data_IF_651044447186
#
_entry.id   IF_651044447186
#
_cell.length_a   1.000
_cell.length_b   1.000
_cell.length_c   1.000
_cell.angle_alpha   90.00
_cell.angle_beta   90.00
_cell.angle_gamma   90.00
#
_symmetry.space_group_name_H-M   'P 1'
#
loop_
_entity.id
_entity.type
_entity.pdbx_description
1 polymer ?
2 non-polymer ?
3 water ?
#
# COMPACT_ATOMS: atom_id res chain seq x y z
N UNK A 22 11.86 13.67 12.92
CA UNK A 22 12.42 12.39 12.40
C UNK A 22 13.77 11.98 12.97
N UNK A 23 14.55 12.94 13.46
CA UNK A 23 15.90 12.65 13.94
C UNK A 23 15.87 11.87 15.27
N UNK A 24 14.98 12.28 16.19
CA UNK A 24 14.74 11.55 17.44
C UNK A 24 14.11 10.17 17.19
N UNK A 25 13.08 10.14 16.36
CA UNK A 25 12.34 8.94 16.03
C UNK A 25 13.27 7.83 15.50
N UNK A 26 14.15 8.17 14.55
CA UNK A 26 15.11 7.21 14.04
C UNK A 26 15.97 6.62 15.17
N UNK A 27 16.36 7.45 16.13
CA UNK A 27 17.19 6.97 17.23
C UNK A 27 16.43 5.96 18.10
N UNK A 28 15.15 6.25 18.35
CA UNK A 28 14.33 5.35 19.14
C UNK A 28 14.09 4.05 18.38
N UNK A 29 13.87 4.12 17.06
CA UNK A 29 13.77 2.91 16.25
C UNK A 29 15.06 2.11 16.32
N UNK A 30 16.19 2.82 16.26
CA UNK A 30 17.50 2.17 16.25
C UNK A 30 17.77 1.43 17.56
N UNK A 31 17.30 1.99 18.67
CA UNK A 31 17.25 1.27 19.95
C UNK A 31 16.44 -0.03 19.83
N UNK A 32 15.24 0.02 19.26
CA UNK A 32 14.44 -1.20 19.02
C UNK A 32 15.18 -2.22 18.16
N UNK A 33 15.89 -1.74 17.15
CA UNK A 33 16.69 -2.61 16.26
C UNK A 33 18.01 -3.10 16.90
N UNK A 34 18.32 -2.65 18.12
CA UNK A 34 19.49 -3.16 18.86
C UNK A 34 19.23 -4.52 19.53
N UNK A 35 17.96 -4.93 19.67
CA UNK A 35 17.65 -6.23 20.31
C UNK A 35 18.03 -7.40 19.40
N UNK A 36 18.53 -8.48 19.99
CA UNK A 36 18.70 -9.75 19.29
C UNK A 36 17.37 -10.27 18.77
N UNK A 37 16.33 -10.16 19.60
CA UNK A 37 14.99 -10.54 19.20
C UNK A 37 14.12 -9.30 19.06
N UNK A 38 13.79 -8.92 17.83
CA UNK A 38 13.09 -7.68 17.59
C UNK A 38 11.67 -7.75 18.17
N UNK A 39 11.26 -6.67 18.84
CA UNK A 39 9.97 -6.64 19.50
C UNK A 39 8.96 -6.16 18.47
N UNK A 40 8.30 -7.13 17.84
CA UNK A 40 7.42 -6.83 16.73
C UNK A 40 6.21 -5.97 17.16
N UNK A 41 5.72 -6.16 18.38
CA UNK A 41 4.58 -5.35 18.87
C UNK A 41 4.97 -3.86 18.89
N UNK A 42 6.19 -3.54 19.32
CA UNK A 42 6.65 -2.16 19.41
C UNK A 42 7.09 -1.61 18.05
N UNK A 43 7.59 -2.45 17.15
CA UNK A 43 7.79 -2.04 15.75
C UNK A 43 6.48 -1.63 15.14
N UNK A 44 5.42 -2.34 15.48
CA UNK A 44 4.08 -2.03 14.97
C UNK A 44 3.58 -0.70 15.48
N UNK A 45 3.60 -0.52 16.81
CA UNK A 45 3.11 0.72 17.40
C UNK A 45 3.95 1.92 16.92
N UNK A 46 5.26 1.74 16.77
CA UNK A 46 6.12 2.80 16.23
C UNK A 46 5.64 3.17 14.83
N UNK A 47 5.44 2.15 13.99
CA UNK A 47 5.09 2.38 12.57
C UNK A 47 3.73 3.06 12.44
N UNK A 48 2.81 2.76 13.35
CA UNK A 48 1.49 3.39 13.36
C UNK A 48 1.53 4.88 13.72
N UNK A 49 2.53 5.26 14.49
CA UNK A 49 2.66 6.62 14.97
C UNK A 49 3.66 7.53 14.23
N UNK A 50 4.68 6.93 13.61
CA UNK A 50 5.78 7.66 13.00
C UNK A 50 6.12 7.09 11.62
N UNK A 51 6.66 7.94 10.73
CA UNK A 51 7.20 7.36 9.50
C UNK A 51 8.42 6.46 9.74
N UNK A 52 8.53 5.38 8.99
CA UNK A 52 9.73 4.56 9.07
C UNK A 52 10.88 5.25 8.36
N UNK A 53 12.07 5.30 9.01
CA UNK A 53 13.22 5.80 8.29
C UNK A 53 13.45 4.95 7.04
N UNK A 54 13.74 5.59 5.93
CA UNK A 54 13.87 4.88 4.67
C UNK A 54 14.92 3.76 4.70
N UNK A 55 16.00 3.95 5.45
CA UNK A 55 17.02 2.90 5.52
C UNK A 55 16.63 1.64 6.31
N UNK A 56 15.56 1.72 7.10
CA UNK A 56 15.10 0.55 7.88
C UNK A 56 13.73 0.02 7.42
N UNK A 57 13.14 0.68 6.42
CA UNK A 57 11.78 0.35 5.98
C UNK A 57 11.68 -1.09 5.49
N UNK A 58 12.55 -1.50 4.58
CA UNK A 58 12.44 -2.86 3.99
C UNK A 58 12.57 -3.88 5.11
N UNK A 59 13.48 -3.62 6.01
CA UNK A 59 13.67 -4.48 7.19
C UNK A 59 12.40 -4.64 8.04
N UNK A 60 11.82 -3.51 8.42
CA UNK A 60 10.68 -3.48 9.31
C UNK A 60 9.48 -4.06 8.61
N UNK A 61 9.33 -3.76 7.34
CA UNK A 61 8.24 -4.30 6.54
C UNK A 61 8.37 -5.81 6.45
N UNK A 62 9.59 -6.32 6.29
CA UNK A 62 9.76 -7.78 6.18
C UNK A 62 9.45 -8.48 7.48
N UNK A 63 9.86 -7.90 8.60
CA UNK A 63 9.55 -8.47 9.90
C UNK A 63 8.04 -8.39 10.16
N UNK A 64 7.44 -7.25 9.87
CA UNK A 64 6.00 -7.10 10.16
C UNK A 64 5.10 -8.00 9.30
N UNK A 65 5.51 -8.26 8.08
CA UNK A 65 4.78 -9.12 7.17
C UNK A 65 5.17 -10.58 7.36
N UNK A 66 6.13 -10.86 8.24
CA UNK A 66 6.49 -12.25 8.56
C UNK A 66 7.36 -12.90 7.49
N UNK A 67 8.04 -12.07 6.69
CA UNK A 67 8.98 -12.57 5.70
C UNK A 67 10.28 -12.94 6.44
N UNK A 68 10.62 -12.16 7.46
CA UNK A 68 11.75 -12.46 8.31
C UNK A 68 11.27 -12.77 9.70
N UNK A 69 12.00 -13.63 10.43
CA UNK A 69 11.62 -13.85 11.83
C UNK A 69 12.13 -12.70 12.69
N UNK A 70 11.73 -12.64 13.96
CA UNK A 70 12.19 -11.52 14.76
C UNK A 70 13.67 -11.60 15.23
N UNK A 71 14.29 -12.79 15.17
CA UNK A 71 15.71 -12.93 15.55
C UNK A 71 16.60 -12.54 14.39
N UNK A 72 17.29 -11.40 14.45
CA UNK A 72 17.97 -10.91 13.25
C UNK A 72 19.21 -11.71 12.86
N UNK A 73 19.69 -12.55 13.79
CA UNK A 73 20.74 -13.52 13.49
C UNK A 73 20.28 -14.53 12.42
N UNK A 74 18.97 -14.60 12.13
CA UNK A 74 18.54 -15.57 11.14
C UNK A 74 18.10 -14.94 9.85
N UNK A 75 18.17 -13.62 9.75
CA UNK A 75 17.71 -12.92 8.57
C UNK A 75 18.45 -13.30 7.29
N UNK A 76 19.79 -13.27 7.29
CA UNK A 76 20.55 -13.55 6.06
C UNK A 76 20.18 -14.92 5.46
N UNK A 77 20.03 -15.90 6.36
CA UNK A 77 19.64 -17.24 5.95
C UNK A 77 18.24 -17.31 5.33
N UNK A 78 17.24 -16.77 6.03
CA UNK A 78 15.87 -16.81 5.46
C UNK A 78 15.86 -16.12 4.12
N UNK A 79 16.56 -14.99 4.01
CA UNK A 79 16.59 -14.27 2.75
C UNK A 79 17.27 -15.14 1.70
N UNK A 80 18.20 -16.00 2.11
CA UNK A 80 18.81 -16.92 1.15
C UNK A 80 17.79 -17.92 0.61
N UNK A 81 16.96 -18.50 1.48
CA UNK A 81 15.88 -19.37 1.05
C UNK A 81 14.92 -18.65 0.10
N UNK A 82 14.63 -17.38 0.40
CA UNK A 82 13.72 -16.61 -0.42
C UNK A 82 14.35 -16.30 -1.78
N UNK A 83 15.63 -15.93 -1.79
CA UNK A 83 16.33 -15.65 -3.05
C UNK A 83 16.37 -16.91 -3.91
N UNK A 84 16.63 -18.05 -3.29
CA UNK A 84 16.71 -19.29 -4.01
C UNK A 84 15.39 -19.67 -4.64
N UNK A 85 14.31 -19.44 -3.89
CA UNK A 85 12.97 -19.76 -4.41
C UNK A 85 12.58 -18.78 -5.52
N UNK A 86 12.97 -17.52 -5.35
CA UNK A 86 12.79 -16.50 -6.37
C UNK A 86 13.43 -16.93 -7.69
N UNK A 87 14.68 -17.36 -7.63
CA UNK A 87 15.41 -17.70 -8.84
C UNK A 87 14.89 -19.03 -9.44
N UNK A 88 14.40 -19.94 -8.61
CA UNK A 88 13.75 -21.13 -9.14
C UNK A 88 12.55 -20.77 -10.02
N UNK A 89 11.75 -19.81 -9.58
CA UNK A 89 10.49 -19.53 -10.24
C UNK A 89 10.74 -18.71 -11.50
N UNK A 90 11.60 -17.69 -11.37
CA UNK A 90 12.02 -16.92 -12.53
C UNK A 90 12.58 -17.81 -13.62
N UNK A 91 13.43 -18.78 -13.24
CA UNK A 91 13.95 -19.70 -14.23
C UNK A 91 12.85 -20.55 -14.89
N UNK A 92 11.89 -21.04 -14.10
CA UNK A 92 10.81 -21.89 -14.66
C UNK A 92 9.94 -21.10 -15.62
N UNK A 93 9.78 -19.80 -15.36
CA UNK A 93 9.04 -18.89 -16.26
C UNK A 93 9.73 -18.70 -17.62
N UNK A 94 11.05 -18.62 -17.58
CA UNK A 94 11.86 -18.44 -18.76
C UNK A 94 11.91 -19.70 -19.60
N UNK A 95 12.06 -20.86 -18.95
CA UNK A 95 11.99 -22.15 -19.64
C UNK A 95 10.69 -22.36 -20.43
N UNK A 96 9.57 -21.90 -19.86
CA UNK A 96 8.25 -21.98 -20.49
C UNK A 96 7.97 -20.78 -21.43
N UNK A 97 8.86 -19.78 -21.42
CA UNK A 97 8.81 -18.65 -22.36
C UNK A 97 7.73 -17.60 -22.02
N UNK A 98 7.30 -17.60 -20.76
CA UNK A 98 6.27 -16.67 -20.32
C UNK A 98 6.81 -15.27 -20.12
N UNK A 99 8.08 -15.16 -19.75
CA UNK A 99 8.77 -13.88 -19.69
C UNK A 99 10.11 -13.99 -20.40
N UNK A 100 10.63 -12.84 -20.84
CA UNK A 100 11.92 -12.73 -21.53
C UNK A 100 12.78 -11.74 -20.76
N UNK A 101 13.97 -11.43 -21.28
CA UNK A 101 14.84 -10.40 -20.67
C UNK A 101 14.16 -9.04 -20.65
N UNK A 102 13.36 -8.74 -21.67
CA UNK A 102 12.76 -7.42 -21.85
C UNK A 102 11.41 -7.22 -21.12
N UNK A 103 10.83 -8.29 -20.57
CA UNK A 103 9.57 -8.18 -19.82
C UNK A 103 9.71 -7.17 -18.65
N UNK A 104 8.76 -6.22 -18.49
CA UNK A 104 8.95 -5.29 -17.37
C UNK A 104 8.96 -6.01 -16.03
N UNK A 105 9.75 -5.53 -15.09
CA UNK A 105 9.95 -6.21 -13.81
C UNK A 105 8.66 -6.46 -13.04
N UNK A 106 7.74 -5.50 -13.05
CA UNK A 106 6.48 -5.70 -12.32
C UNK A 106 5.64 -6.83 -12.90
N UNK A 107 5.71 -7.00 -14.23
CA UNK A 107 5.06 -8.11 -14.88
C UNK A 107 5.72 -9.42 -14.50
N UNK A 108 7.06 -9.46 -14.43
CA UNK A 108 7.73 -10.66 -13.94
C UNK A 108 7.16 -11.08 -12.60
N UNK A 109 7.00 -10.14 -11.68
CA UNK A 109 6.51 -10.43 -10.34
C UNK A 109 5.10 -10.98 -10.40
N UNK A 110 4.27 -10.44 -11.28
CA UNK A 110 2.90 -10.94 -11.43
C UNK A 110 2.97 -12.40 -11.91
N UNK A 111 3.79 -12.68 -12.91
CA UNK A 111 3.86 -14.05 -13.46
C UNK A 111 4.44 -15.03 -12.44
N UNK A 112 5.42 -14.57 -11.67
CA UNK A 112 5.99 -15.37 -10.60
C UNK A 112 4.89 -15.70 -9.62
N UNK A 113 4.11 -14.69 -9.22
CA UNK A 113 2.98 -14.90 -8.31
C UNK A 113 1.92 -15.86 -8.86
N UNK A 114 1.56 -15.67 -10.14
CA UNK A 114 0.59 -16.57 -10.76
C UNK A 114 1.10 -17.99 -10.83
N UNK A 115 2.37 -18.17 -11.23
CA UNK A 115 2.96 -19.51 -11.33
C UNK A 115 3.01 -20.18 -9.97
N UNK A 116 3.46 -19.46 -8.95
CA UNK A 116 3.48 -20.03 -7.60
C UNK A 116 2.09 -20.38 -7.07
N UNK A 117 1.10 -19.53 -7.37
CA UNK A 117 -0.31 -19.74 -6.95
C UNK A 117 -1.08 -20.72 -7.80
N UNK A 118 -0.47 -21.21 -8.87
CA UNK A 118 -1.15 -22.13 -9.79
C UNK A 118 -2.14 -21.49 -10.78
N UNK A 119 -2.14 -20.16 -10.93
CA UNK A 119 -3.12 -19.45 -11.79
C UNK A 119 -2.49 -18.83 -13.04
N UNK A 120 -1.46 -19.47 -13.60
CA UNK A 120 -0.75 -18.91 -14.75
C UNK A 120 -1.64 -19.13 -15.99
N UNK A 121 -1.98 -18.04 -16.72
CA UNK A 121 -2.90 -18.19 -17.84
C UNK A 121 -2.31 -18.94 -19.03
N UNK A 122 -3.13 -19.18 -20.05
CA UNK A 122 -2.72 -19.95 -21.25
C UNK A 122 -1.46 -19.38 -21.90
N UNK A 123 -1.34 -18.05 -21.94
CA UNK A 123 -0.21 -17.38 -22.61
C UNK A 123 -0.02 -15.96 -22.06
N UNK A 124 1.18 -15.38 -22.27
CA UNK A 124 1.43 -14.00 -21.85
C UNK A 124 0.49 -12.99 -22.51
N UNK A 125 -0.12 -13.35 -23.64
CA UNK A 125 -1.05 -12.45 -24.35
C UNK A 125 -2.50 -12.47 -23.86
N UNK A 126 -2.84 -13.38 -22.94
CA UNK A 126 -4.19 -13.49 -22.34
C UNK A 126 -4.48 -12.24 -21.50
N UNK A 127 -5.66 -11.62 -21.70
CA UNK A 127 -5.98 -10.39 -20.98
C UNK A 127 -5.88 -10.54 -19.46
N UNK A 128 -5.40 -9.50 -18.77
CA UNK A 128 -5.27 -9.55 -17.31
C UNK A 128 -6.65 -9.56 -16.64
N UNK A 129 -6.81 -10.35 -15.58
CA UNK A 129 -8.03 -10.27 -14.74
C UNK A 129 -7.95 -9.14 -13.72
N UNK A 130 -9.10 -8.74 -13.14
CA UNK A 130 -9.09 -7.62 -12.16
C UNK A 130 -8.05 -7.72 -11.03
N UNK A 131 -7.95 -8.88 -10.38
CA UNK A 131 -6.95 -9.07 -9.32
C UNK A 131 -5.52 -9.03 -9.89
N UNK A 132 -5.35 -9.46 -11.13
CA UNK A 132 -4.04 -9.33 -11.78
C UNK A 132 -3.66 -7.85 -11.90
N UNK A 133 -4.63 -7.00 -12.23
CA UNK A 133 -4.37 -5.56 -12.42
C UNK A 133 -4.03 -4.90 -11.08
N UNK A 134 -4.66 -5.35 -10.00
CA UNK A 134 -4.36 -4.83 -8.69
C UNK A 134 -2.93 -5.19 -8.28
N UNK A 135 -2.60 -6.47 -8.43
CA UNK A 135 -1.26 -6.97 -8.15
C UNK A 135 -0.24 -6.19 -8.93
N UNK A 136 -0.49 -6.04 -10.22
CA UNK A 136 0.45 -5.35 -11.08
C UNK A 136 0.62 -3.90 -10.66
N UNK A 137 -0.45 -3.20 -10.30
CA UNK A 137 -0.34 -1.78 -9.89
C UNK A 137 0.52 -1.65 -8.63
N UNK A 138 0.32 -2.55 -7.68
CA UNK A 138 1.05 -2.56 -6.41
C UNK A 138 2.53 -2.89 -6.62
N UNK A 139 2.79 -3.90 -7.44
CA UNK A 139 4.17 -4.25 -7.87
C UNK A 139 4.92 -3.06 -8.45
N UNK A 140 4.27 -2.32 -9.35
CA UNK A 140 4.93 -1.16 -9.98
C UNK A 140 5.28 -0.11 -8.92
N UNK A 141 4.40 0.08 -7.94
CA UNK A 141 4.66 1.04 -6.88
C UNK A 141 5.79 0.50 -5.97
N UNK A 142 5.75 -0.79 -5.64
CA UNK A 142 6.76 -1.38 -4.76
C UNK A 142 8.15 -1.33 -5.33
N UNK A 143 8.26 -1.48 -6.64
CA UNK A 143 9.57 -1.43 -7.31
C UNK A 143 10.32 -0.10 -7.05
N UNK A 144 9.57 0.98 -6.84
CA UNK A 144 10.16 2.28 -6.52
C UNK A 144 10.47 2.50 -5.02
N UNK A 145 9.96 1.61 -4.19
CA UNK A 145 10.12 1.71 -2.73
C UNK A 145 11.19 0.79 -2.20
N UNK A 146 11.35 -0.37 -2.84
CA UNK A 146 12.24 -1.41 -2.34
C UNK A 146 13.28 -1.70 -3.40
N UNK A 147 14.55 -1.50 -3.05
CA UNK A 147 15.64 -1.58 -4.07
C UNK A 147 15.89 -2.99 -4.56
N UNK A 148 15.99 -3.93 -3.62
CA UNK A 148 16.40 -5.31 -3.95
C UNK A 148 15.22 -6.08 -4.53
N UNK A 149 15.43 -6.76 -5.66
CA UNK A 149 14.35 -7.48 -6.35
C UNK A 149 13.69 -8.57 -5.55
N UNK A 150 14.50 -9.33 -4.80
CA UNK A 150 13.96 -10.43 -4.00
C UNK A 150 13.07 -9.86 -2.88
N UNK A 151 13.55 -8.83 -2.18
CA UNK A 151 12.77 -8.10 -1.19
C UNK A 151 11.51 -7.57 -1.83
N UNK A 152 11.63 -6.93 -2.99
CA UNK A 152 10.48 -6.34 -3.66
C UNK A 152 9.40 -7.38 -3.97
N UNK A 153 9.80 -8.50 -4.58
CA UNK A 153 8.86 -9.57 -4.88
C UNK A 153 8.12 -10.06 -3.63
N UNK A 154 8.85 -10.47 -2.60
CA UNK A 154 8.18 -11.02 -1.38
C UNK A 154 7.32 -10.03 -0.60
N UNK A 155 7.78 -8.80 -0.49
CA UNK A 155 7.02 -7.75 0.14
C UNK A 155 5.74 -7.49 -0.65
N UNK A 156 5.84 -7.50 -1.96
CA UNK A 156 4.64 -7.33 -2.79
C UNK A 156 3.66 -8.46 -2.57
N UNK A 157 4.14 -9.70 -2.65
CA UNK A 157 3.33 -10.92 -2.40
C UNK A 157 2.59 -10.88 -1.08
N UNK A 158 3.32 -10.57 -0.01
CA UNK A 158 2.72 -10.51 1.31
C UNK A 158 1.78 -9.31 1.54
N UNK A 159 2.12 -8.19 0.93
CA UNK A 159 1.33 -7.00 1.02
C UNK A 159 -0.05 -7.29 0.39
N UNK A 160 -0.05 -7.86 -0.81
CA UNK A 160 -1.29 -8.17 -1.51
C UNK A 160 -2.06 -9.28 -0.78
N UNK A 161 -1.37 -10.26 -0.23
CA UNK A 161 -2.03 -11.37 0.49
C UNK A 161 -2.76 -10.87 1.77
N UNK A 162 -2.20 -9.85 2.41
CA UNK A 162 -2.81 -9.21 3.57
C UNK A 162 -4.15 -8.61 3.12
N UNK A 163 -4.14 -7.88 1.99
CA UNK A 163 -5.38 -7.33 1.43
C UNK A 163 -6.45 -8.40 1.21
N UNK A 164 -6.01 -9.57 0.75
CA UNK A 164 -6.89 -10.66 0.36
C UNK A 164 -7.22 -11.61 1.51
N UNK A 165 -6.61 -11.40 2.66
CA UNK A 165 -6.88 -12.23 3.84
C UNK A 165 -7.14 -11.37 5.09
N UNK A 166 -6.07 -10.88 5.71
CA UNK A 166 -6.20 -10.02 6.89
C UNK A 166 -7.31 -8.98 6.73
N UNK A 167 -7.35 -8.31 5.59
CA UNK A 167 -8.27 -7.18 5.39
C UNK A 167 -9.49 -7.51 4.51
N UNK A 168 -9.68 -8.78 4.15
CA UNK A 168 -10.71 -9.17 3.16
C UNK A 168 -12.11 -8.59 3.45
N UNK A 169 -12.53 -8.60 4.72
CA UNK A 169 -13.86 -8.11 5.12
C UNK A 169 -13.93 -6.63 5.50
N UNK A 170 -12.78 -5.99 5.62
CA UNK A 170 -12.68 -4.57 5.96
C UNK A 170 -12.68 -3.71 4.68
N UNK A 171 -11.91 -4.12 3.68
CA UNK A 171 -11.81 -3.31 2.45
C UNK A 171 -13.17 -2.91 1.88
N UNK A 172 -14.15 -3.85 1.86
CA UNK A 172 -15.45 -3.50 1.32
C UNK A 172 -16.25 -2.51 2.17
N UNK A 173 -15.79 -2.23 3.40
CA UNK A 173 -16.50 -1.32 4.29
C UNK A 173 -15.89 0.09 4.22
N UNK A 174 -14.79 0.22 3.49
CA UNK A 174 -14.10 1.49 3.42
C UNK A 174 -14.89 2.56 2.64
N UNK A 175 -15.68 2.18 1.61
CA UNK A 175 -16.45 3.25 0.97
C UNK A 175 -17.41 3.92 1.92
N UNK A 176 -18.09 3.10 2.72
CA UNK A 176 -19.02 3.60 3.68
C UNK A 176 -18.34 4.48 4.73
N UNK A 177 -17.17 4.07 5.21
CA UNK A 177 -16.34 4.86 6.13
C UNK A 177 -15.93 6.18 5.48
N UNK A 178 -15.54 6.11 4.20
CA UNK A 178 -15.13 7.32 3.51
C UNK A 178 -16.25 8.36 3.54
N UNK A 179 -17.47 7.96 3.20
CA UNK A 179 -18.64 8.86 3.27
C UNK A 179 -18.87 9.44 4.66
N UNK A 180 -18.79 8.58 5.69
CA UNK A 180 -19.01 8.98 7.09
C UNK A 180 -18.03 10.07 7.50
N UNK A 181 -16.74 9.83 7.26
CA UNK A 181 -15.71 10.77 7.71
C UNK A 181 -15.61 11.99 6.85
N UNK A 182 -15.94 11.88 5.57
CA UNK A 182 -15.98 13.08 4.73
C UNK A 182 -17.11 13.95 5.25
N UNK A 183 -18.22 13.31 5.59
CA UNK A 183 -19.40 14.01 6.08
C UNK A 183 -19.08 14.80 7.32
N UNK A 184 -18.19 14.25 8.15
CA UNK A 184 -17.76 14.95 9.38
C UNK A 184 -16.79 16.10 9.10
N UNK A 185 -15.88 15.92 8.15
CA UNK A 185 -14.86 16.94 7.88
C UNK A 185 -15.41 18.07 7.02
N UNK A 186 -16.22 17.72 6.02
CA UNK A 186 -16.89 18.72 5.18
C UNK A 186 -18.16 18.15 4.55
N UNK A 187 -19.29 18.40 5.22
CA UNK A 187 -20.59 17.96 4.71
C UNK A 187 -20.93 18.63 3.39
N UNK A 188 -20.56 19.91 3.24
CA UNK A 188 -20.81 20.66 1.99
C UNK A 188 -20.20 19.97 0.78
N UNK A 189 -18.96 19.49 0.93
CA UNK A 189 -18.31 18.81 -0.17
C UNK A 189 -19.04 17.50 -0.49
N UNK A 190 -19.47 16.77 0.54
CA UNK A 190 -20.18 15.50 0.33
C UNK A 190 -21.55 15.78 -0.26
N UNK A 191 -22.15 16.88 0.17
CA UNK A 191 -23.43 17.30 -0.34
C UNK A 191 -23.31 17.54 -1.84
N UNK A 192 -22.20 18.16 -2.26
CA UNK A 192 -21.96 18.40 -3.68
C UNK A 192 -21.83 17.10 -4.44
N UNK A 193 -21.06 16.17 -3.92
CA UNK A 193 -20.86 14.88 -4.58
C UNK A 193 -22.22 14.15 -4.71
N UNK A 194 -23.04 14.24 -3.68
CA UNK A 194 -24.29 13.50 -3.60
C UNK A 194 -25.36 14.04 -4.55
N UNK A 195 -25.40 15.36 -4.70
CA UNK A 195 -26.37 15.99 -5.57
C UNK A 195 -26.07 15.70 -7.04
N UNK A 196 -24.82 15.38 -7.35
CA UNK A 196 -24.38 14.91 -8.68
C UNK A 196 -24.39 13.37 -8.83
N UNK A 197 -24.91 12.65 -7.85
CA UNK A 197 -24.76 11.17 -7.79
C UNK A 197 -23.31 10.75 -8.13
N UNK A 198 -22.33 11.39 -7.48
CA UNK A 198 -20.93 11.07 -7.73
C UNK A 198 -20.43 9.94 -6.81
N UNK A 199 -20.95 9.89 -5.59
CA UNK A 199 -20.46 8.90 -4.59
C UNK A 199 -20.29 7.50 -5.15
N UNK A 200 -21.35 6.92 -5.75
CA UNK A 200 -21.20 5.56 -6.23
C UNK A 200 -20.12 5.37 -7.30
N UNK A 201 -19.78 6.44 -8.03
CA UNK A 201 -18.86 6.37 -9.16
C UNK A 201 -17.41 6.74 -8.79
N UNK A 202 -17.14 7.09 -7.53
CA UNK A 202 -15.77 7.46 -7.10
C UNK A 202 -14.80 6.28 -7.33
N UNK A 203 -13.48 6.54 -7.38
CA UNK A 203 -12.57 5.45 -7.78
C UNK A 203 -12.14 4.58 -6.58
N UNK A 204 -13.11 3.90 -5.98
CA UNK A 204 -12.90 3.14 -4.77
C UNK A 204 -11.88 2.04 -4.98
N UNK A 205 -11.86 1.47 -6.17
CA UNK A 205 -10.89 0.39 -6.46
C UNK A 205 -9.46 0.92 -6.46
N UNK A 206 -9.28 2.14 -6.95
CA UNK A 206 -7.95 2.74 -6.91
C UNK A 206 -7.50 3.02 -5.43
N UNK A 207 -8.44 3.50 -4.62
CA UNK A 207 -8.17 3.81 -3.22
C UNK A 207 -8.06 2.61 -2.33
N UNK A 208 -8.98 1.66 -2.44
CA UNK A 208 -9.13 0.60 -1.45
C UNK A 208 -8.89 -0.83 -1.92
N UNK A 209 -8.52 -1.03 -3.17
CA UNK A 209 -7.96 -2.34 -3.60
C UNK A 209 -6.49 -2.14 -4.00
N UNK A 210 -6.19 -1.10 -4.76
CA UNK A 210 -4.80 -0.76 -5.12
C UNK A 210 -4.07 0.12 -4.08
N UNK A 211 -4.79 0.55 -3.06
CA UNK A 211 -4.20 1.29 -1.92
C UNK A 211 -3.41 2.49 -2.40
N UNK A 212 -3.98 3.19 -3.39
CA UNK A 212 -3.44 4.40 -4.04
C UNK A 212 -2.24 4.17 -4.94
N UNK A 213 -1.93 2.90 -5.26
CA UNK A 213 -0.86 2.61 -6.17
C UNK A 213 -1.25 3.13 -7.54
N UNK A 214 -0.43 4.01 -8.09
CA UNK A 214 -0.68 4.70 -9.38
C UNK A 214 -1.23 6.12 -9.22
N UNK A 215 -1.56 6.48 -7.99
CA UNK A 215 -2.29 7.71 -7.68
C UNK A 215 -1.35 8.67 -6.99
N UNK A 216 -0.67 8.22 -5.94
CA UNK A 216 0.26 9.05 -5.19
C UNK A 216 1.68 8.63 -5.55
N UNK A 217 2.60 9.59 -5.63
CA UNK A 217 3.99 9.25 -5.88
C UNK A 217 4.55 8.44 -4.74
N UNK A 218 5.53 7.60 -5.05
CA UNK A 218 5.96 6.55 -4.13
C UNK A 218 6.72 7.06 -2.89
N UNK A 219 7.44 8.18 -3.00
CA UNK A 219 7.99 8.83 -1.80
C UNK A 219 6.92 9.15 -0.73
N UNK A 220 5.73 9.53 -1.17
CA UNK A 220 4.63 9.76 -0.27
C UNK A 220 3.85 8.50 0.03
N UNK A 221 3.65 7.66 -0.97
CA UNK A 221 2.83 6.47 -0.80
C UNK A 221 3.39 5.57 0.28
N UNK A 222 4.71 5.46 0.31
CA UNK A 222 5.34 4.54 1.20
C UNK A 222 5.00 4.87 2.67
N UNK A 223 4.82 6.15 2.97
CA UNK A 223 4.35 6.54 4.31
C UNK A 223 2.90 6.08 4.61
N UNK A 224 2.05 6.00 3.59
CA UNK A 224 0.72 5.41 3.79
C UNK A 224 0.89 3.92 4.08
N UNK A 225 1.69 3.28 3.25
CA UNK A 225 1.86 1.84 3.36
C UNK A 225 2.57 1.38 4.65
N UNK A 226 3.38 2.25 5.28
CA UNK A 226 3.89 1.93 6.63
C UNK A 226 2.75 1.55 7.57
N UNK A 227 1.64 2.26 7.44
CA UNK A 227 0.50 2.12 8.31
C UNK A 227 -0.31 0.89 7.91
N UNK A 228 -0.42 0.66 6.62
CA UNK A 228 -1.08 -0.56 6.13
C UNK A 228 -0.28 -1.78 6.57
N UNK A 229 1.03 -1.75 6.37
CA UNK A 229 1.88 -2.88 6.77
C UNK A 229 1.75 -3.13 8.28
N UNK A 230 1.58 -2.06 9.08
CA UNK A 230 1.59 -2.14 10.56
C UNK A 230 0.18 -2.34 11.12
N UNK A 231 -0.76 -2.67 10.22
CA UNK A 231 -2.05 -3.23 10.61
C UNK A 231 -3.29 -2.38 10.39
N UNK A 232 -3.14 -1.21 9.77
CA UNK A 232 -4.30 -0.36 9.51
C UNK A 232 -4.72 -0.36 8.06
N UNK A 233 -5.98 -0.69 7.78
CA UNK A 233 -6.54 -0.43 6.45
C UNK A 233 -7.35 0.86 6.48
N UNK A 234 -7.82 1.25 7.67
CA UNK A 234 -8.55 2.52 7.83
C UNK A 234 -7.74 3.78 7.40
N UNK A 235 -6.40 3.73 7.44
CA UNK A 235 -5.61 4.88 6.99
C UNK A 235 -5.99 5.26 5.55
N UNK A 236 -6.42 4.30 4.74
CA UNK A 236 -6.77 4.52 3.35
C UNK A 236 -7.97 5.46 3.21
N UNK A 237 -8.92 5.36 4.13
CA UNK A 237 -10.12 6.22 4.16
C UNK A 237 -9.74 7.67 4.36
N UNK A 238 -8.76 7.90 5.22
CA UNK A 238 -8.38 9.26 5.58
C UNK A 238 -7.52 9.92 4.50
N UNK A 239 -6.69 9.12 3.83
CA UNK A 239 -6.00 9.57 2.63
C UNK A 239 -7.07 10.01 1.58
N UNK A 240 -8.07 9.17 1.35
CA UNK A 240 -9.17 9.52 0.44
C UNK A 240 -9.92 10.78 0.85
N UNK A 241 -10.28 10.86 2.15
CA UNK A 241 -10.96 12.04 2.66
C UNK A 241 -10.04 13.25 2.42
N UNK A 242 -8.74 13.10 2.65
CA UNK A 242 -7.83 14.24 2.57
C UNK A 242 -7.56 14.73 1.14
N UNK A 243 -7.46 13.78 0.21
CA UNK A 243 -7.44 14.15 -1.21
C UNK A 243 -8.62 15.08 -1.55
N UNK A 244 -9.81 14.67 -1.13
CA UNK A 244 -11.02 15.44 -1.45
C UNK A 244 -10.99 16.84 -0.82
N UNK A 245 -10.54 16.91 0.43
CA UNK A 245 -10.39 18.18 1.14
C UNK A 245 -9.32 19.03 0.48
N UNK A 246 -8.19 18.42 0.11
CA UNK A 246 -7.12 19.14 -0.57
C UNK A 246 -7.65 19.81 -1.85
N UNK A 247 -8.45 19.07 -2.63
CA UNK A 247 -8.92 19.57 -3.92
C UNK A 247 -10.38 20.01 -3.92
N UNK A 248 -10.84 20.51 -2.78
CA UNK A 248 -12.24 20.90 -2.60
C UNK A 248 -12.73 21.92 -3.63
N UNK A 249 -11.91 22.94 -3.91
CA UNK A 249 -12.35 24.01 -4.81
C UNK A 249 -12.46 23.43 -6.23
N UNK A 250 -11.46 22.65 -6.64
CA UNK A 250 -11.49 21.99 -7.94
C UNK A 250 -12.75 21.14 -8.10
N UNK A 251 -13.04 20.31 -7.10
CA UNK A 251 -14.14 19.33 -7.19
C UNK A 251 -15.49 20.00 -7.21
N UNK A 252 -15.65 21.03 -6.41
CA UNK A 252 -16.92 21.76 -6.35
C UNK A 252 -17.24 22.44 -7.69
N UNK A 253 -16.22 22.77 -8.48
CA UNK A 253 -16.43 23.41 -9.80
C UNK A 253 -16.92 22.42 -10.85
N UNK A 254 -16.59 21.14 -10.70
CA UNK A 254 -17.00 20.09 -11.63
C UNK A 254 -18.47 19.71 -11.35
N UNK A 255 -19.30 19.67 -12.40
CA UNK A 255 -20.76 19.50 -12.22
C UNK A 255 -21.33 18.13 -12.70
N UNK A 256 -20.45 17.16 -12.97
CA UNK A 256 -20.91 15.81 -13.37
C UNK A 256 -20.04 14.69 -12.79
N UNK A 257 -20.67 13.54 -12.57
CA UNK A 257 -20.03 12.36 -11.97
C UNK A 257 -18.76 11.91 -12.69
N UNK A 258 -18.72 11.99 -14.03
CA UNK A 258 -17.51 11.51 -14.73
C UNK A 258 -16.32 12.44 -14.57
N UNK A 259 -16.54 13.74 -14.73
CA UNK A 259 -15.48 14.74 -14.57
C UNK A 259 -14.80 14.59 -13.19
N UNK A 260 -15.64 14.52 -12.14
CA UNK A 260 -15.19 14.27 -10.76
C UNK A 260 -14.31 13.01 -10.68
N UNK A 261 -14.85 11.88 -11.15
CA UNK A 261 -14.10 10.59 -11.15
C UNK A 261 -12.78 10.67 -11.91
N UNK A 262 -12.81 11.24 -13.12
CA UNK A 262 -11.58 11.36 -13.94
C UNK A 262 -10.52 12.25 -13.25
N UNK A 263 -10.93 13.36 -12.65
CA UNK A 263 -9.98 14.21 -11.91
C UNK A 263 -9.30 13.41 -10.80
N UNK A 264 -10.12 12.75 -9.99
CA UNK A 264 -9.64 11.90 -8.88
C UNK A 264 -8.72 10.74 -9.30
N UNK A 265 -8.85 10.26 -10.54
CA UNK A 265 -7.93 9.23 -11.06
C UNK A 265 -6.62 9.81 -11.62
N UNK A 266 -6.50 11.14 -11.64
CA UNK A 266 -5.30 11.83 -12.16
C UNK A 266 -4.98 13.10 -11.37
N UNK A 267 -4.87 12.97 -10.05
CA UNK A 267 -4.68 14.16 -9.20
C UNK A 267 -3.30 14.81 -9.39
N UNK A 268 -3.21 16.13 -9.20
CA UNK A 268 -1.87 16.75 -9.14
C UNK A 268 -1.06 16.15 -7.98
N UNK A 269 0.26 16.11 -8.14
CA UNK A 269 1.11 15.30 -7.25
C UNK A 269 1.98 16.12 -6.32
N UNK A 270 2.02 17.43 -6.53
CA UNK A 270 2.87 18.36 -5.78
C UNK A 270 2.47 18.61 -4.30
N UNK A 271 1.29 18.15 -3.88
CA UNK A 271 0.85 18.32 -2.50
C UNK A 271 0.75 16.99 -1.80
N UNK A 272 1.31 15.96 -2.42
CA UNK A 272 1.06 14.62 -1.98
C UNK A 272 1.72 14.36 -0.62
N UNK A 273 2.86 14.98 -0.34
CA UNK A 273 3.48 14.87 0.97
C UNK A 273 2.55 15.47 2.04
N UNK A 274 1.98 16.63 1.75
CA UNK A 274 1.07 17.34 2.66
C UNK A 274 -0.24 16.56 2.85
N UNK A 275 -0.72 15.95 1.77
CA UNK A 275 -1.93 15.06 1.81
C UNK A 275 -1.73 13.89 2.77
N UNK A 276 -0.61 13.19 2.62
CA UNK A 276 -0.30 12.03 3.45
C UNK A 276 -0.15 12.43 4.95
N UNK A 277 0.57 13.51 5.23
CA UNK A 277 0.76 13.97 6.59
C UNK A 277 -0.53 14.35 7.24
N UNK A 278 -1.36 15.14 6.56
CA UNK A 278 -2.67 15.53 7.06
C UNK A 278 -3.58 14.30 7.22
N UNK A 279 -3.52 13.38 6.26
CA UNK A 279 -4.31 12.15 6.37
C UNK A 279 -3.97 11.34 7.63
N UNK A 280 -2.68 11.26 7.94
CA UNK A 280 -2.23 10.50 9.07
C UNK A 280 -2.76 11.13 10.34
N UNK A 281 -2.73 12.45 10.43
CA UNK A 281 -3.23 13.18 11.59
C UNK A 281 -4.74 13.03 11.76
N UNK A 282 -5.47 13.10 10.65
CA UNK A 282 -6.93 12.87 10.61
C UNK A 282 -7.29 11.49 11.17
N UNK A 283 -6.54 10.49 10.74
CA UNK A 283 -6.74 9.11 11.21
C UNK A 283 -6.46 9.01 12.71
N UNK A 284 -5.32 9.49 13.15
CA UNK A 284 -5.02 9.49 14.58
C UNK A 284 -6.17 10.14 15.38
N UNK A 285 -6.68 11.25 14.85
CA UNK A 285 -7.78 11.99 15.50
C UNK A 285 -9.04 11.16 15.64
N UNK A 286 -9.51 10.57 14.55
CA UNK A 286 -10.82 9.92 14.57
C UNK A 286 -10.75 8.52 15.14
N UNK A 287 -9.59 7.88 15.05
CA UNK A 287 -9.48 6.47 15.45
C UNK A 287 -8.70 6.18 16.74
N UNK A 288 -8.03 7.17 17.30
CA UNK A 288 -7.43 7.04 18.64
C UNK A 288 -6.25 6.13 18.67
N UNK A 289 -5.43 6.20 17.63
CA UNK A 289 -4.25 5.37 17.49
C UNK A 289 -3.39 5.56 18.74
N UNK A 290 -3.12 4.46 19.49
CA UNK A 290 -2.39 4.62 20.73
C UNK A 290 -1.01 5.18 20.48
N UNK A 291 -0.56 6.07 21.36
CA UNK A 291 0.80 6.60 21.28
C UNK A 291 1.82 5.47 21.46
N UNK A 292 3.00 5.63 20.87
CA UNK A 292 4.05 4.65 21.02
C UNK A 292 4.79 4.88 22.34
N UNK A 293 5.10 3.77 23.02
CA UNK A 293 5.96 3.81 24.19
C UNK A 293 7.10 2.78 24.11
#
# INVERSE_FOLDING_TARGET
GMTEDSQRNFRSVYYEKVGFRGVEEKKSLEILLKDDRLDTEKLCTFSQRFPLPSMYRALVWKVLLGILPPHHESHAKVMMYRKEQYLDVLHALKVVRFVSDATPQAEVYLRMYQLESGKLPRSPSFPLEPDDEVFLAIAKAMEEMVEDSVDCYWITRRFVNQLNTKYRDSLPQLPKAFEQYLNLEDGRLLTHLRMCSAAPKLPYDLWFKRCFAGCLPESSLQRVWDKVVSGSCKILVFVAVEILLTFKIKVMALNSAEKITKFLENIPQDSSDAIVSKAIDLWHKHCGTPVHSS
#
